data_IF_638544170163
#
_entry.id   IF_638544170163
#
_cell.length_a   1.000
_cell.length_b   1.000
_cell.length_c   1.000
_cell.angle_alpha   90.00
_cell.angle_beta   90.00
_cell.angle_gamma   90.00
#
_symmetry.space_group_name_H-M   'P 1'
#
loop_
_entity.id
_entity.type
_entity.pdbx_description
1 polymer ?
#
# COMPACT_ATOMS: atom_id res chain seq x y z
N UNK A 1 -10.05 76.49 -12.38
CA UNK A 1 -10.46 76.61 -10.60
C UNK A 1 -11.08 75.22 -10.76
N UNK A 2 -10.00 74.54 -10.09
CA UNK A 2 -10.23 73.87 -8.43
C UNK A 2 -11.36 73.95 -7.74
N UNK A 3 -11.37 72.62 -6.99
CA UNK A 3 -10.58 71.65 -6.51
C UNK A 3 -11.59 70.51 -6.07
N UNK A 4 -10.73 69.11 -5.98
CA UNK A 4 -11.29 68.00 -5.08
C UNK A 4 -12.18 68.30 -4.34
N UNK A 5 -12.77 66.56 -3.95
CA UNK A 5 -13.00 65.75 -3.16
C UNK A 5 -13.30 64.48 -2.93
N UNK A 6 -12.56 63.05 -2.91
CA UNK A 6 -12.80 62.29 -2.65
C UNK A 6 -13.79 61.69 -1.76
N UNK A 7 -14.41 60.66 -1.99
CA UNK A 7 -14.77 59.71 -1.05
C UNK A 7 -14.99 58.15 -1.76
N UNK A 8 -13.92 57.55 -1.12
CA UNK A 8 -14.11 55.99 -1.36
C UNK A 8 -15.57 55.25 -0.29
N UNK A 9 -16.13 54.23 -1.56
CA UNK A 9 -17.31 54.04 -0.78
C UNK A 9 -16.91 52.61 -0.62
N UNK A 10 -16.08 52.01 0.40
CA UNK A 10 -16.51 50.57 1.06
C UNK A 10 -17.09 50.84 1.61
N UNK A 11 -18.32 49.63 1.27
CA UNK A 11 -19.22 48.60 1.79
C UNK A 11 -20.18 47.81 1.45
N UNK A 12 -19.61 46.65 1.33
CA UNK A 12 -20.31 45.26 1.15
C UNK A 12 -20.00 43.75 1.71
N UNK A 13 -18.73 44.19 2.79
CA UNK A 13 -18.54 43.20 3.87
C UNK A 13 -19.21 43.95 5.12
N UNK A 14 -20.20 42.80 5.32
CA UNK A 14 -21.12 42.33 6.53
C UNK A 14 -21.91 41.77 6.00
N UNK A 15 -22.04 40.44 5.67
CA UNK A 15 -22.88 39.18 6.07
C UNK A 15 -22.65 37.85 5.52
N UNK A 16 -21.67 37.20 6.29
CA UNK A 16 -21.69 35.82 6.28
C UNK A 16 -21.36 35.25 7.44
N UNK A 17 -22.18 34.78 8.04
CA UNK A 17 -22.07 34.21 9.67
C UNK A 17 -21.06 33.15 9.02
N UNK A 18 -19.90 32.66 9.59
CA UNK A 18 -19.12 31.97 9.48
C UNK A 18 -18.93 30.83 10.40
N UNK A 19 -20.01 30.13 11.04
CA UNK A 19 -20.06 28.99 11.84
C UNK A 19 -18.54 27.91 11.41
N UNK A 20 -17.65 27.89 12.00
CA UNK A 20 -16.94 26.86 12.02
C UNK A 20 -16.91 26.22 12.67
N UNK A 21 -16.68 24.86 12.16
CA UNK A 21 -16.92 23.56 13.12
C UNK A 21 -15.12 23.76 13.02
N UNK A 22 -14.38 23.66 14.19
CA UNK A 22 -13.31 23.21 14.74
C UNK A 22 -13.51 21.81 14.13
N UNK A 23 -12.53 21.52 13.61
CA UNK A 23 -11.32 20.30 13.44
C UNK A 23 -10.70 19.73 11.95
N UNK A 24 -9.69 21.06 11.92
CA UNK A 24 -8.95 20.40 11.06
C UNK A 24 -8.28 19.09 10.74
N UNK A 25 -8.95 18.84 9.79
CA UNK A 25 -7.60 17.57 9.38
C UNK A 25 -6.48 18.09 9.30
N UNK A 26 -5.40 17.45 9.91
CA UNK A 26 -3.77 17.30 9.41
C UNK A 26 -3.63 15.56 8.79
N UNK A 27 -2.45 15.60 7.61
CA UNK A 27 -2.44 14.19 7.68
C UNK A 27 -1.28 13.97 8.45
N UNK A 28 -2.06 13.00 9.53
CA UNK A 28 -1.23 12.15 10.41
C UNK A 28 -0.42 10.91 9.69
N UNK A 29 1.35 11.56 9.51
CA UNK A 29 1.80 10.51 8.93
C UNK A 29 1.48 9.11 9.84
N UNK A 30 0.68 8.14 9.20
CA UNK A 30 0.61 6.86 9.39
C UNK A 30 1.36 6.00 10.62
N UNK A 31 1.37 6.36 11.75
CA UNK A 31 1.63 5.55 13.03
C UNK A 31 0.38 4.08 13.22
N UNK A 32 0.64 3.11 12.94
CA UNK A 32 -0.46 2.00 13.42
C UNK A 32 -1.17 2.37 14.59
N UNK A 33 -2.70 2.37 14.11
CA UNK A 33 -3.44 2.16 15.69
C UNK A 33 -3.35 0.80 16.07
N UNK A 34 -2.14 1.15 17.41
CA UNK A 34 -2.07 -0.42 18.15
C UNK A 34 -2.77 0.27 19.26
N UNK A 35 -3.38 -1.23 19.83
CA UNK A 35 -4.42 -0.69 21.40
C UNK A 35 -2.60 -1.07 22.27
N UNK A 36 -2.51 0.40 22.80
CA UNK A 36 -1.36 -0.01 24.15
C UNK A 36 -2.35 -0.43 25.59
N UNK A 37 -1.60 -1.67 25.87
CA UNK A 37 -2.29 -1.92 27.35
C UNK A 37 -1.16 -1.41 28.45
N UNK A 38 -1.77 -0.75 29.51
CA UNK A 38 -0.59 -0.07 30.60
C UNK A 38 -0.70 -1.65 31.44
N UNK A 39 -0.07 -1.96 32.17
CA UNK A 39 0.22 -3.09 33.04
C UNK A 39 0.06 -4.22 33.40
N UNK A 40 1.45 -5.12 33.28
CA UNK A 40 1.67 -6.33 33.73
C UNK A 40 3.11 -6.48 34.06
N UNK A 41 3.19 -6.95 35.71
CA UNK A 41 4.54 -7.25 36.20
C UNK A 41 4.85 -8.39 35.58
N UNK A 42 6.51 -8.55 35.60
CA UNK A 42 6.54 -9.67 34.77
C UNK A 42 7.36 -10.79 36.00
N UNK A 43 7.69 -12.16 35.86
CA UNK A 43 8.03 -12.88 36.87
C UNK A 43 9.51 -13.50 36.12
N UNK A 44 10.27 -14.35 36.75
CA UNK A 44 11.91 -14.19 36.20
C UNK A 44 12.08 -15.32 35.24
N UNK A 45 13.17 -15.11 34.02
CA UNK A 45 13.61 -15.48 33.03
C UNK A 45 14.12 -17.25 34.07
N UNK A 46 14.22 -18.35 33.80
CA UNK A 46 15.12 -19.33 34.01
C UNK A 46 15.89 -19.85 32.91
N UNK A 47 17.04 -19.27 32.29
CA UNK A 47 18.00 -19.57 31.69
C UNK A 47 19.13 -21.44 32.45
N UNK A 48 18.78 -22.30 31.45
CA UNK A 48 19.37 -23.64 31.68
C UNK A 48 20.57 -23.60 30.25
N UNK A 49 21.45 -22.88 30.71
CA UNK A 49 22.86 -23.50 29.55
C UNK A 49 23.13 -25.11 29.62
N UNK A 50 23.19 -25.69 28.25
CA UNK A 50 23.52 -27.02 28.34
C UNK A 50 24.57 -27.04 27.75
N UNK A 51 25.74 -27.43 28.34
CA UNK A 51 27.19 -27.44 27.78
C UNK A 51 27.59 -28.87 27.45
N UNK A 52 27.84 -29.21 26.04
CA UNK A 52 28.26 -29.84 25.29
C UNK A 52 29.83 -30.04 25.36
N UNK A 53 29.53 -31.35 25.67
CA UNK A 53 31.36 -32.09 25.33
C UNK A 53 31.58 -32.29 24.03
N UNK A 54 33.05 -31.46 23.99
CA UNK A 54 33.78 -32.02 22.81
C UNK A 54 35.34 -32.11 22.98
N UNK A 55 35.99 -33.27 22.62
CA UNK A 55 37.53 -33.10 22.61
C UNK A 55 38.52 -32.50 22.25
N UNK A 56 39.61 -32.49 23.31
CA UNK A 56 41.04 -32.25 22.41
C UNK A 56 41.95 -31.93 23.59
N UNK A 57 43.09 -32.94 23.16
CA UNK A 57 44.49 -32.96 23.72
C UNK A 57 45.56 -32.66 22.66
N UNK A 58 46.20 -31.85 23.29
CA UNK A 58 47.35 -32.96 23.55
C UNK A 58 48.73 -32.00 24.35
N UNK A 59 49.54 -33.36 25.25
CA UNK A 59 50.89 -33.06 25.26
C UNK A 59 51.25 -32.14 26.69
N UNK A 60 51.94 -31.71 27.58
CA UNK A 60 53.42 -32.78 28.10
C UNK A 60 53.56 -32.80 29.19
N UNK A 61 54.49 -33.85 30.06
CA UNK A 61 55.08 -33.51 31.39
C UNK A 61 54.58 -33.31 32.51
N UNK A 62 54.94 -34.15 33.62
CA UNK A 62 55.90 -34.20 34.89
C UNK A 62 55.75 -35.59 35.25
N UNK A 63 56.99 -35.88 35.71
CA UNK A 63 57.85 -36.80 35.70
C UNK A 63 58.06 -37.32 37.33
N UNK A 64 57.51 -38.40 38.13
CA UNK A 64 58.07 -38.99 38.95
C UNK A 64 58.71 -38.62 40.85
N UNK A 65 58.85 -40.12 41.47
CA UNK A 65 59.05 -39.98 42.66
C UNK A 65 58.21 -39.17 44.06
N UNK A 66 58.53 -39.90 45.06
CA UNK A 66 59.12 -41.01 45.64
C UNK A 66 58.47 -41.32 46.91
N UNK A 67 57.86 -42.58 47.33
CA UNK A 67 58.32 -43.60 48.52
C UNK A 67 57.95 -44.75 48.58
N UNK A 68 58.89 -45.00 48.92
CA UNK A 68 59.63 -46.64 49.43
C UNK A 68 58.69 -46.94 51.27
N UNK A 69 58.26 -47.62 51.79
CA UNK A 69 58.34 -49.47 51.82
C UNK A 69 57.64 -49.85 53.05
N UNK A 70 57.07 -50.73 52.99
CA UNK A 70 56.63 -51.49 54.26
C UNK A 70 57.78 -52.24 55.22
N UNK A 71 58.02 -52.08 56.34
CA UNK A 71 58.42 -53.22 56.71
C UNK A 71 57.38 -54.15 57.99
N UNK A 72 57.60 -55.11 58.16
CA UNK A 72 56.59 -55.86 59.13
C UNK A 72 58.30 -56.50 59.69
N UNK A 73 58.32 -57.06 61.30
CA UNK A 73 57.52 -58.48 61.44
C UNK A 73 56.95 -58.57 62.64
N UNK A 74 56.15 -59.86 62.83
CA UNK A 74 56.59 -61.27 63.56
C UNK A 74 55.26 -61.86 64.20
N UNK A 75 55.30 -63.09 63.95
CA UNK A 75 54.94 -64.50 64.53
C UNK A 75 53.74 -64.47 65.66
N UNK A 76 52.87 -65.28 64.49
CA UNK A 76 52.39 -66.59 65.23
C UNK A 76 51.82 -67.00 66.38
N UNK A 77 49.87 -67.39 66.30
CA UNK A 77 49.83 -68.60 66.93
C UNK A 77 48.43 -69.11 66.05
N UNK A 78 48.23 -70.41 66.01
CA UNK A 78 47.26 -70.99 65.83
C UNK A 78 46.10 -70.79 66.32
N UNK A 79 44.65 -70.37 65.69
CA UNK A 79 43.88 -70.85 66.47
C UNK A 79 42.61 -71.27 65.28
N UNK A 80 42.25 -72.24 64.99
CA UNK A 80 41.51 -72.83 64.13
C UNK A 80 40.10 -72.63 64.65
N UNK A 81 39.10 -71.53 63.90
CA UNK A 81 38.05 -71.84 63.84
C UNK A 81 37.46 -71.43 62.76
N UNK A 82 37.35 -73.02 62.06
CA UNK A 82 36.66 -73.13 60.79
C UNK A 82 35.07 -72.52 61.54
N UNK A 83 34.63 -71.04 60.97
CA UNK A 83 33.38 -70.58 61.32
C UNK A 83 32.30 -71.16 60.66
N UNK A 84 32.08 -72.11 60.97
CA UNK A 84 30.63 -72.56 60.15
C UNK A 84 29.89 -72.04 59.81
N UNK A 85 30.10 -71.71 58.12
CA UNK A 85 29.27 -70.70 57.88
C UNK A 85 27.95 -70.88 57.56
N UNK A 86 27.50 -70.04 58.78
CA UNK A 86 26.21 -70.17 59.36
C UNK A 86 24.99 -70.17 57.90
N UNK A 87 24.03 -71.10 57.61
CA UNK A 87 23.44 -71.60 56.53
C UNK A 87 22.61 -70.65 56.02
N UNK A 88 21.77 -70.32 57.34
CA UNK A 88 21.07 -68.98 57.44
C UNK A 88 21.59 -67.78 57.45
N UNK A 89 22.70 -67.28 57.58
CA UNK A 89 23.84 -65.98 57.00
C UNK A 89 24.06 -66.25 55.55
N UNK A 90 24.22 -67.51 54.97
CA UNK A 90 24.40 -67.37 53.10
C UNK A 90 23.04 -67.51 52.78
N UNK A 91 22.33 -67.52 53.36
CA UNK A 91 20.92 -67.65 52.48
C UNK A 91 20.50 -66.30 52.83
N UNK A 92 20.65 -65.58 53.73
CA UNK A 92 20.27 -64.23 54.00
C UNK A 92 20.87 -63.24 52.84
N UNK A 93 22.25 -63.36 52.56
CA UNK A 93 23.13 -62.86 51.59
C UNK A 93 22.63 -62.74 50.48
N UNK A 94 22.09 -64.18 49.85
CA UNK A 94 22.09 -64.66 48.73
C UNK A 94 19.88 -64.25 48.66
N UNK A 95 19.48 -64.27 49.29
CA UNK A 95 17.81 -63.54 49.45
C UNK A 95 18.63 -62.24 49.50
N UNK A 96 19.20 -61.54 50.56
CA UNK A 96 19.50 -60.40 50.07
C UNK A 96 19.53 -59.60 48.16
N UNK A 97 20.58 -60.17 47.82
CA UNK A 97 21.04 -60.35 46.52
C UNK A 97 19.73 -60.23 45.21
N UNK A 98 19.13 -61.55 45.88
CA UNK A 98 18.02 -61.72 44.83
C UNK A 98 16.69 -60.34 45.16
N UNK A 99 16.56 -60.10 46.22
CA UNK A 99 15.10 -59.03 46.53
C UNK A 99 16.04 -58.20 45.97
N UNK A 100 17.25 -57.23 46.19
CA UNK A 100 17.86 -56.23 45.15
C UNK A 100 17.88 -56.19 43.82
N UNK A 101 18.45 -57.22 43.01
CA UNK A 101 17.94 -57.20 41.77
C UNK A 101 16.50 -57.00 41.43
N UNK A 102 15.60 -57.96 42.16
CA UNK A 102 14.50 -57.46 41.75
C UNK A 102 13.61 -56.05 42.32
N UNK A 103 14.32 -55.47 43.19
CA UNK A 103 13.99 -54.07 43.58
C UNK A 103 14.68 -52.87 42.32
N UNK A 104 15.51 -53.62 41.94
CA UNK A 104 16.29 -52.77 40.90
C UNK A 104 15.47 -52.96 39.19
N UNK A 105 15.23 -54.30 38.87
CA UNK A 105 14.85 -54.40 38.06
C UNK A 105 12.94 -53.48 38.01
N UNK A 106 12.36 -53.71 39.21
CA UNK A 106 11.29 -53.02 39.51
C UNK A 106 11.18 -51.45 39.10
N UNK A 107 12.84 -51.00 39.37
CA UNK A 107 12.82 -49.93 39.41
C UNK A 107 13.10 -48.99 38.70
N UNK A 108 13.58 -49.98 37.34
CA UNK A 108 14.13 -49.54 36.00
C UNK A 108 12.76 -50.03 34.94
N UNK A 109 11.84 -50.65 35.13
CA UNK A 109 10.33 -50.61 34.66
C UNK A 109 10.12 -49.60 35.18
N UNK A 110 9.66 -48.76 36.64
CA UNK A 110 9.11 -47.70 37.10
C UNK A 110 9.84 -46.25 36.61
N UNK A 111 10.96 -46.83 36.38
CA UNK A 111 11.73 -45.42 35.45
C UNK A 111 11.58 -45.14 33.91
N UNK A 112 11.47 -46.27 33.58
CA UNK A 112 11.06 -46.82 32.05
C UNK A 112 9.93 -46.16 32.03
N UNK A 113 9.04 -46.41 32.98
CA UNK A 113 7.47 -45.92 33.01
C UNK A 113 7.25 -43.99 33.36
N UNK A 114 8.02 -44.11 34.04
CA UNK A 114 8.05 -42.57 34.49
C UNK A 114 8.40 -41.54 32.99
N UNK A 115 9.55 -41.94 32.40
CA UNK A 115 9.71 -41.62 31.34
C UNK A 115 8.99 -41.42 30.25
N UNK A 116 8.13 -42.60 29.81
CA UNK A 116 6.96 -42.41 29.07
C UNK A 116 6.29 -41.90 29.39
N UNK A 117 5.65 -41.62 30.26
CA UNK A 117 4.35 -40.91 31.00
C UNK A 117 4.84 -39.29 30.77
N UNK A 118 6.22 -38.94 31.38
CA UNK A 118 6.58 -37.19 31.26
C UNK A 118 6.71 -37.21 29.68
N UNK A 119 7.33 -37.97 28.77
CA UNK A 119 7.34 -38.00 27.18
C UNK A 119 5.66 -37.64 26.62
N UNK A 120 4.99 -38.11 27.17
CA UNK A 120 3.30 -38.01 26.84
C UNK A 120 2.53 -36.58 27.69
N UNK A 121 3.26 -36.86 28.64
CA UNK A 121 2.98 -35.20 29.35
C UNK A 121 3.15 -34.07 28.42
N UNK A 122 4.41 -33.85 28.74
CA UNK A 122 4.72 -33.31 27.81
C UNK A 122 4.18 -32.77 26.17
N UNK A 123 3.88 -33.71 25.54
CA UNK A 123 3.63 -33.71 24.10
C UNK A 123 2.09 -33.49 24.45
N UNK A 124 1.14 -33.32 25.07
CA UNK A 124 -0.01 -33.13 25.30
C UNK A 124 -0.04 -31.55 26.14
N UNK A 125 0.93 -30.98 25.77
CA UNK A 125 0.77 -29.50 26.59
C UNK A 125 0.27 -28.35 25.18
N UNK A 126 -0.56 -27.69 24.86
CA UNK A 126 -0.70 -26.55 24.03
C UNK A 126 0.19 -25.43 24.25
N UNK A 127 0.58 -25.79 24.64
CA UNK A 127 2.22 -24.88 23.96
C UNK A 127 2.77 -25.45 22.16
N UNK A 128 2.84 -26.16 22.16
CA UNK A 128 3.03 -27.33 21.43
C UNK A 128 2.58 -26.68 19.93
N UNK A 129 0.98 -26.82 19.66
CA UNK A 129 0.25 -25.90 18.85
C UNK A 129 0.64 -24.49 18.67
N UNK A 130 0.94 -23.86 19.65
CA UNK A 130 1.07 -22.55 19.49
C UNK A 130 2.48 -22.50 18.60
N UNK A 131 3.98 -23.17 19.72
CA UNK A 131 5.08 -22.94 18.73
C UNK A 131 4.94 -23.51 17.27
N UNK A 132 3.56 -23.98 16.93
CA UNK A 132 3.47 -24.82 15.62
C UNK A 132 3.13 -23.30 14.51
N UNK A 133 2.36 -22.53 15.05
CA UNK A 133 1.53 -21.49 14.96
C UNK A 133 2.68 -20.21 14.40
N UNK A 134 3.37 -20.09 15.01
CA UNK A 134 4.35 -19.38 15.29
C UNK A 134 5.88 -19.99 14.43
N UNK A 135 6.02 -21.20 14.24
CA UNK A 135 6.99 -21.69 13.55
C UNK A 135 6.48 -21.15 11.75
N UNK A 136 4.79 -21.25 11.69
CA UNK A 136 4.43 -20.73 10.34
C UNK A 136 4.80 -19.47 10.29
N UNK A 137 4.54 -18.48 11.37
CA UNK A 137 4.84 -17.00 11.12
C UNK A 137 6.06 -17.03 11.22
N UNK A 138 6.96 -17.27 12.00
CA UNK A 138 8.74 -16.31 11.74
C UNK A 138 9.08 -17.69 10.26
N UNK A 139 8.70 -18.63 9.73
CA UNK A 139 9.02 -19.09 8.72
C UNK A 139 8.68 -18.73 7.31
N UNK A 140 7.36 -17.77 7.33
CA UNK A 140 6.91 -17.38 6.47
C UNK A 140 6.14 -17.96 5.60
N UNK A 141 5.80 -19.15 6.17
CA UNK A 141 4.54 -20.13 5.24
C UNK A 141 3.12 -19.35 5.33
N UNK A 142 2.90 -18.17 4.54
CA UNK A 142 2.02 -17.55 4.25
C UNK A 142 0.39 -18.11 3.98
N UNK A 143 0.65 -19.13 3.01
CA UNK A 143 -0.19 -20.16 2.69
C UNK A 143 -0.68 -21.18 3.76
N UNK A 144 0.28 -21.48 4.51
CA UNK A 144 -0.22 -22.39 6.16
C UNK A 144 -1.00 -21.83 7.08
N UNK A 145 -0.40 -20.36 6.99
CA UNK A 145 -1.28 -19.44 8.05
C UNK A 145 -2.49 -18.82 7.70
N UNK A 146 -2.84 -18.56 6.11
CA UNK A 146 -4.18 -18.56 5.61
C UNK A 146 -5.03 -19.40 5.93
N UNK A 147 -4.45 -20.71 5.36
CA UNK A 147 -5.31 -22.12 5.20
C UNK A 147 -5.86 -22.12 7.29
N UNK A 148 -5.02 -21.98 8.47
CA UNK A 148 -5.54 -22.22 9.52
C UNK A 148 -6.41 -20.89 10.29
N UNK A 149 -6.41 -19.84 9.73
CA UNK A 149 -7.41 -18.68 9.72
C UNK A 149 -8.74 -19.66 9.27
N UNK A 150 -9.79 -19.10 11.05
CA UNK A 150 -11.59 -19.18 11.01
C UNK A 150 -11.74 -18.60 9.71
N UNK A 151 -11.66 -17.65 9.70
CA UNK A 151 -12.84 -16.84 8.74
C UNK A 151 -11.30 -16.14 7.79
N UNK A 152 -11.84 -16.68 6.46
CA UNK A 152 -10.73 -15.42 5.41
C UNK A 152 -10.93 -14.65 4.67
N UNK A 153 -9.86 -13.58 5.20
CA UNK A 153 -10.18 -12.47 4.42
C UNK A 153 -10.46 -11.86 3.39
N UNK A 154 -11.59 -11.07 3.18
CA UNK A 154 -12.39 -10.86 1.91
C UNK A 154 -11.84 -10.31 1.03
N UNK A 155 -11.07 -10.78 -0.29
CA UNK A 155 -10.51 -10.10 -1.40
C UNK A 155 -11.21 -9.54 -2.36
N UNK A 156 -11.35 -8.40 -2.73
CA UNK A 156 -11.62 -7.46 -3.91
C UNK A 156 -11.58 -8.20 -5.03
N UNK A 157 -12.33 -7.72 -6.25
CA UNK A 157 -12.45 -7.98 -7.47
C UNK A 157 -11.10 -7.97 -8.16
N UNK A 158 -9.96 -6.68 -7.79
CA UNK A 158 -9.12 -6.29 -8.13
C UNK A 158 -7.84 -6.81 -7.92
N UNK A 159 -7.95 -8.06 -6.77
CA UNK A 159 -7.20 -8.60 -6.06
C UNK A 159 -7.17 -10.29 -6.14
N UNK A 160 -5.65 -10.84 -5.68
CA UNK A 160 -5.77 -12.26 -5.58
C UNK A 160 -5.21 -12.44 -4.14
N UNK A 161 -5.44 -13.61 -3.69
CA UNK A 161 -5.06 -14.21 -2.36
C UNK A 161 -3.50 -14.24 -2.10
N UNK A 162 -2.71 -13.71 -3.48
CA UNK A 162 -1.14 -13.34 -3.45
C UNK A 162 -1.15 -11.66 -2.84
N UNK A 163 -2.25 -11.12 -3.01
CA UNK A 163 -1.82 -9.45 -2.49
C UNK A 163 -2.34 -9.52 -0.89
N UNK A 164 -3.22 -10.73 -0.83
CA UNK A 164 -3.11 -10.32 0.77
C UNK A 164 -1.79 -11.38 1.43
N UNK A 165 -1.26 -12.39 0.59
CA UNK A 165 -0.01 -13.25 1.49
C UNK A 165 0.92 -11.83 1.08
N UNK A 166 0.86 -10.58 0.31
CA UNK A 166 2.21 -9.69 0.11
C UNK A 166 1.76 -8.91 1.65
N UNK A 167 0.33 -8.65 1.94
CA UNK A 167 0.15 -7.91 2.70
C UNK A 167 0.13 -8.31 3.98
N UNK A 168 0.11 -9.48 4.25
CA UNK A 168 -0.04 -10.43 5.64
C UNK A 168 2.02 -10.46 5.73
N UNK A 169 3.02 -10.31 4.73
CA UNK A 169 3.91 -10.59 4.90
C UNK A 169 5.28 -9.47 5.05
N UNK A 170 4.27 -7.80 4.53
CA UNK A 170 4.48 -6.39 4.87
C UNK A 170 4.32 -6.17 6.56
N UNK A 171 2.84 -6.69 7.05
CA UNK A 171 2.23 -6.55 8.58
C UNK A 171 3.63 -7.26 9.32
N UNK A 172 3.84 -8.76 8.70
CA UNK A 172 4.94 -9.25 9.48
C UNK A 172 6.34 -8.99 9.60
N UNK A 173 6.86 -7.78 8.83
CA UNK A 173 8.15 -7.59 8.55
C UNK A 173 9.59 -8.14 9.38
N UNK A 174 10.30 -7.70 9.92
CA UNK A 174 11.41 -8.30 10.59
C UNK A 174 10.98 -8.94 12.06
N UNK A 175 9.73 -8.88 12.29
CA UNK A 175 9.63 -8.57 13.68
C UNK A 175 9.92 -9.93 14.41
N UNK A 176 9.86 -9.84 15.70
CA UNK A 176 10.00 -10.77 16.59
C UNK A 176 8.32 -11.13 17.39
N UNK A 177 8.11 -12.63 16.81
CA UNK A 177 7.12 -13.27 17.81
C UNK A 177 7.17 -13.42 19.11
N UNK A 178 6.38 -13.63 19.35
CA UNK A 178 5.84 -14.44 21.53
C UNK A 178 4.61 -14.12 21.19
N UNK A 179 4.02 -15.29 22.60
CA UNK A 179 2.49 -15.39 22.32
C UNK A 179 2.34 -15.23 24.16
N UNK A 180 0.96 -14.77 24.13
CA UNK A 180 0.89 -14.51 25.75
C UNK A 180 -0.60 -14.93 26.13
N UNK A 181 -0.92 -15.32 27.41
CA UNK A 181 -2.52 -15.59 27.57
C UNK A 181 -3.38 -14.51 27.53
N UNK A 182 -4.55 -14.90 26.67
CA UNK A 182 -5.58 -13.56 26.96
C UNK A 182 -6.39 -13.53 28.03
N UNK A 183 -6.71 -12.42 28.46
CA UNK A 183 -7.68 -12.58 29.63
C UNK A 183 -8.61 -13.37 30.07
N UNK A 184 -9.48 -14.03 28.68
CA UNK A 184 -9.99 -15.31 28.54
C UNK A 184 -10.24 -16.38 28.62
N UNK A 185 -8.58 -16.43 28.62
CA UNK A 185 -8.14 -17.95 28.93
C UNK A 185 -8.76 -18.81 30.15
N UNK A 186 -9.07 -20.21 29.46
CA UNK A 186 -9.55 -20.94 30.33
C UNK A 186 -8.50 -22.38 30.50
N UNK A 187 -8.40 -23.25 31.08
CA UNK A 187 -7.65 -24.58 31.16
C UNK A 187 -8.40 -25.34 30.63
N UNK A 188 -9.65 -25.42 29.80
CA UNK A 188 -10.16 -26.19 28.83
C UNK A 188 -10.29 -25.84 27.45
N UNK A 189 -9.99 -24.18 27.48
CA UNK A 189 -9.86 -23.38 25.94
C UNK A 189 -9.09 -22.58 26.39
N UNK A 190 -7.94 -22.64 25.85
CA UNK A 190 -6.79 -21.58 26.38
C UNK A 190 -6.95 -20.86 24.88
N UNK A 191 -6.85 -19.69 25.28
CA UNK A 191 -6.44 -18.71 24.21
C UNK A 191 -5.26 -17.70 24.55
N UNK A 192 -5.04 -17.35 23.42
CA UNK A 192 -3.37 -16.45 23.08
C UNK A 192 -3.30 -15.82 22.12
N UNK A 193 -2.92 -14.54 22.91
CA UNK A 193 -2.59 -13.14 21.37
C UNK A 193 -1.06 -13.43 21.30
N UNK A 194 -0.79 -13.32 19.69
CA UNK A 194 0.37 -13.69 19.46
C UNK A 194 0.40 -11.79 18.90
N UNK A 195 1.89 -11.89 19.74
CA UNK A 195 3.07 -10.70 19.89
C UNK A 195 3.52 -10.57 18.39
N UNK A 196 3.76 -9.17 17.33
CA UNK A 196 4.99 -9.10 16.85
C UNK A 196 5.68 -7.87 17.31
N UNK A 197 6.38 -7.46 17.93
CA UNK A 197 7.47 -6.33 18.29
C UNK A 197 6.48 -5.86 19.48
N UNK A 198 5.36 -6.36 20.18
CA UNK A 198 4.62 -5.99 21.43
C UNK A 198 3.09 -5.70 20.91
N UNK A 199 2.77 -5.69 19.64
CA UNK A 199 1.31 -5.75 18.99
C UNK A 199 0.93 -6.82 18.76
N UNK A 200 -0.99 -6.56 19.14
CA UNK A 200 -1.22 -7.82 18.96
C UNK A 200 -1.69 -7.92 17.44
N UNK A 201 -0.98 -9.24 16.22
CA UNK A 201 -1.54 -9.36 15.48
C UNK A 201 -2.24 -10.21 15.10
N UNK A 202 -2.66 -11.61 15.61
CA UNK A 202 -3.71 -12.54 16.31
C UNK A 202 -4.47 -12.64 17.59
N UNK A 203 -5.05 -13.84 16.94
CA UNK A 203 -5.67 -14.34 18.47
C UNK A 203 -5.88 -15.70 18.34
N UNK A 204 -5.26 -16.66 18.82
CA UNK A 204 -5.59 -18.45 18.88
C UNK A 204 -6.60 -18.85 19.78
N UNK A 205 -7.58 -19.67 19.87
CA UNK A 205 -8.08 -20.55 20.88
C UNK A 205 -8.09 -21.93 20.45
N UNK A 206 -7.31 -22.69 21.36
CA UNK A 206 -7.17 -24.25 20.81
C UNK A 206 -8.67 -25.24 22.04
N UNK A 207 -9.16 -25.91 21.40
CA UNK A 207 -9.43 -27.19 22.20
C UNK A 207 -9.56 -28.67 22.32
N UNK A 208 -10.05 -28.97 22.93
CA UNK A 208 -9.48 -30.47 23.28
C UNK A 208 -10.32 -31.41 22.30
N UNK A 209 -9.12 -32.25 22.03
CA UNK A 209 -9.85 -33.60 21.41
C UNK A 209 -10.84 -34.10 22.15
N UNK A 210 -12.26 -34.38 21.31
CA UNK A 210 -12.93 -35.57 21.76
C UNK A 210 -12.87 -36.74 21.76
N UNK A 211 -12.28 -36.99 21.05
CA UNK A 211 -12.06 -38.30 20.13
C UNK A 211 -10.84 -39.00 19.75
N UNK A 212 -9.74 -38.20 20.34
CA UNK A 212 -8.29 -38.36 19.95
C UNK A 212 -8.07 -38.28 21.78
N UNK A 213 -6.79 -39.02 22.19
CA UNK A 213 -5.86 -38.53 23.38
C UNK A 213 -4.64 -39.88 22.92
N UNK A 214 -3.95 -38.93 23.70
CA UNK A 214 -2.61 -39.82 23.61
C UNK A 214 -2.46 -41.10 24.91
N UNK A 215 -0.89 -41.45 24.76
CA UNK A 215 -0.98 -42.41 25.57
C UNK A 215 -1.29 -41.97 27.19
N UNK A 216 -1.76 -42.84 28.00
CA UNK A 216 -2.38 -42.30 29.34
C UNK A 216 -3.46 -41.78 29.26
N UNK A 217 -4.35 -41.46 28.51
CA UNK A 217 -5.72 -40.48 28.16
C UNK A 217 -5.35 -39.23 28.10
N UNK A 218 -4.07 -38.72 28.09
CA UNK A 218 -3.85 -37.20 28.05
C UNK A 218 -4.51 -36.36 26.52
N UNK A 219 -4.82 -35.30 26.65
CA UNK A 219 -5.49 -34.62 26.14
C UNK A 219 -4.52 -34.24 24.39
N UNK A 220 -5.69 -34.85 23.45
CA UNK A 220 -4.80 -33.88 22.13
C UNK A 220 -5.73 -32.46 21.81
N UNK A 221 -4.58 -31.45 21.55
CA UNK A 221 -5.11 -30.18 21.14
C UNK A 221 -5.63 -29.64 19.58
N UNK A 222 -5.94 -28.72 19.45
CA UNK A 222 -6.26 -28.34 17.99
C UNK A 222 -6.54 -26.63 17.93
N UNK A 223 -6.14 -26.71 17.48
CA UNK A 223 -6.43 -24.90 16.66
C UNK A 223 -8.76 -24.76 16.43
N UNK A 224 -8.72 -24.53 17.62
CA UNK A 224 -10.26 -24.34 17.35
C UNK A 224 -10.80 -22.50 16.62
N UNK A 225 -10.24 -22.03 17.07
CA UNK A 225 -10.38 -20.29 16.13
C UNK A 225 -8.40 -19.90 15.90
N UNK A 226 -8.16 -19.75 14.78
CA UNK A 226 -7.01 -18.84 14.42
C UNK A 226 -8.17 -17.08 13.90
N UNK A 227 -7.74 -16.22 14.78
CA UNK A 227 -8.04 -15.17 14.27
C UNK A 227 -6.79 -13.91 13.84
N UNK A 228 -6.36 -13.94 12.37
CA UNK A 228 -5.17 -13.21 12.11
C UNK A 228 -5.79 -11.11 11.59
N UNK A 229 -5.46 -10.60 12.29
CA UNK A 229 -5.63 -9.21 12.21
C UNK A 229 -5.02 -8.79 10.93
N UNK A 230 -6.02 -8.47 9.71
CA UNK A 230 -5.82 -8.77 7.99
C UNK A 230 -7.28 -7.94 7.20
N UNK A 231 -7.18 -6.56 7.83
CA UNK A 231 -7.88 -5.47 7.41
C UNK A 231 -7.52 -5.29 6.20
N UNK A 232 -8.41 -4.53 5.20
CA UNK A 232 -7.62 -3.62 4.02
C UNK A 232 -7.61 -2.51 4.39
N UNK A 233 -6.33 -2.07 4.13
CA UNK A 233 -5.72 -0.56 3.80
C UNK A 233 -6.46 0.16 3.08
N UNK A 234 -6.17 0.05 1.77
CA UNK A 234 -6.57 0.77 0.49
C UNK A 234 -8.08 1.07 0.04
N UNK A 235 -8.43 2.20 -0.20
CA UNK A 235 -9.29 2.45 -0.94
C UNK A 235 -8.58 3.46 -2.31
N UNK A 236 -9.85 3.57 -3.19
CA UNK A 236 -9.69 4.22 -4.47
C UNK A 236 -11.02 5.36 -4.97
N UNK A 237 -10.60 6.72 -5.19
CA UNK A 237 -11.06 7.37 -5.52
C UNK A 237 -11.02 8.37 -6.82
N UNK A 238 -11.61 8.30 -7.83
CA UNK A 238 -11.47 8.41 -9.42
C UNK A 238 -12.07 9.23 -9.91
N UNK A 239 -11.80 10.25 -10.53
CA UNK A 239 -12.40 11.45 -11.40
C UNK A 239 -12.00 10.94 -12.90
N UNK A 240 -13.05 10.58 -13.77
CA UNK A 240 -12.66 10.66 -15.16
C UNK A 240 -13.79 11.15 -15.89
N UNK A 241 -13.16 10.98 -17.13
CA UNK A 241 -13.93 11.58 -18.10
C UNK A 241 -14.97 10.26 -18.58
N UNK A 242 -16.17 10.47 -18.99
CA UNK A 242 -17.39 9.08 -19.40
C UNK A 242 -16.83 8.55 -20.39
N UNK A 243 -16.10 9.37 -21.22
CA UNK A 243 -15.82 8.57 -22.83
C UNK A 243 -14.71 7.70 -22.55
N UNK A 244 -13.89 7.80 -21.26
CA UNK A 244 -12.82 7.26 -20.77
C UNK A 244 -12.77 5.66 -20.27
N UNK A 245 -12.03 4.68 -20.72
CA UNK A 245 -11.88 3.40 -19.82
C UNK A 245 -10.91 3.14 -18.71
N UNK A 246 -11.20 3.27 -17.40
CA UNK A 246 -10.27 3.25 -16.66
C UNK A 246 -10.68 1.61 -15.84
N UNK A 247 -9.07 1.48 -15.00
CA UNK A 247 -9.06 -0.25 -14.74
C UNK A 247 -8.23 0.12 -13.10
N UNK A 248 -8.64 -1.17 -12.78
CA UNK A 248 -7.49 -0.92 -11.25
C UNK A 248 -7.18 -2.21 -11.52
N UNK A 249 -6.08 -2.50 -10.91
CA UNK A 249 -4.91 -3.33 -11.44
C UNK A 249 -5.44 -4.32 -12.32
N UNK A 250 -5.29 -3.75 -14.28
CA UNK A 250 -5.64 -4.46 -14.78
C UNK A 250 -7.03 -5.19 -15.34
N UNK A 251 -8.14 -4.07 -14.32
CA UNK A 251 -9.37 -4.89 -14.37
C UNK A 251 -10.27 -3.69 -14.84
N UNK A 252 -11.42 -3.60 -15.86
CA UNK A 252 -11.96 -2.48 -16.61
C UNK A 252 -12.92 -2.17 -15.27
N UNK A 253 -13.47 -0.82 -14.66
CA UNK A 253 -13.95 -0.56 -13.63
C UNK A 253 -15.62 -0.84 -14.21
N UNK A 254 -16.57 -0.44 -13.64
CA UNK A 254 -17.90 -0.97 -14.28
C UNK A 254 -18.35 0.14 -13.18
N UNK A 255 -19.83 0.43 -14.09
CA UNK A 255 -20.67 1.15 -13.40
C UNK A 255 -21.13 1.58 -12.12
N UNK A 256 -21.08 -0.07 -11.01
CA UNK A 256 -21.34 -0.48 -10.41
C UNK A 256 -21.10 0.56 -9.08
N UNK A 257 -19.83 0.91 -9.99
CA UNK A 257 -18.60 1.56 -8.36
C UNK A 257 -18.43 3.04 -9.32
N UNK A 258 -19.37 3.39 -9.86
CA UNK A 258 -19.97 5.10 -10.51
C UNK A 258 -20.46 5.43 -8.97
N UNK A 259 -20.32 6.52 -7.95
CA UNK A 259 -21.29 7.22 -7.08
C UNK A 259 -21.58 8.55 -7.75
N UNK A 260 -20.95 9.28 -8.46
CA UNK A 260 -21.74 10.61 -9.12
C UNK A 260 -21.47 10.59 -10.24
N UNK A 261 -22.55 11.28 -11.67
CA UNK A 261 -21.98 11.13 -13.20
C UNK A 261 -22.53 12.54 -13.29
N UNK A 262 -22.83 12.94 -14.50
CA UNK A 262 -22.61 13.89 -15.14
C UNK A 262 -22.09 15.22 -14.67
N UNK A 263 -20.81 15.51 -14.20
CA UNK A 263 -20.06 16.25 -13.69
C UNK A 263 -19.73 17.39 -14.76
N UNK A 264 -20.54 18.48 -15.03
CA UNK A 264 -19.93 19.27 -15.78
C UNK A 264 -18.51 19.41 -16.22
N UNK A 265 -17.82 19.48 -17.38
CA UNK A 265 -16.76 20.11 -17.61
C UNK A 265 -16.18 21.62 -17.51
N UNK A 266 -15.80 22.20 -16.91
CA UNK A 266 -15.38 23.56 -16.59
C UNK A 266 -15.18 24.19 -18.10
N UNK A 267 -15.13 23.41 -18.80
CA UNK A 267 -14.21 23.81 -20.69
C UNK A 267 -15.63 23.66 -21.81
N UNK A 268 -16.75 22.95 -20.91
CA UNK A 268 -18.01 22.45 -22.08
C UNK A 268 -19.02 23.66 -22.33
N UNK A 269 -19.07 24.74 -21.54
CA UNK A 269 -19.46 26.63 -22.03
C UNK A 269 -18.75 27.06 -23.14
N UNK A 270 -17.29 26.60 -23.76
CA UNK A 270 -17.04 27.42 -24.77
C UNK A 270 -17.52 26.89 -25.48
N UNK A 271 -17.90 25.40 -25.62
CA UNK A 271 -18.47 24.61 -27.20
C UNK A 271 -19.62 24.59 -26.97
N UNK A 272 -20.56 24.81 -26.08
CA UNK A 272 -21.80 24.81 -25.99
C UNK A 272 -22.18 25.23 -27.50
N UNK A 273 -23.59 24.42 -27.92
CA UNK A 273 -24.49 24.60 -29.39
C UNK A 273 -23.44 24.87 -30.09
N UNK A 274 -22.15 23.77 -30.24
CA UNK A 274 -21.12 23.31 -31.21
C UNK A 274 -21.18 21.45 -31.42
N UNK A 275 -20.52 21.22 -30.15
CA UNK A 275 -20.08 20.22 -29.07
C UNK A 275 -20.23 19.85 -27.86
N UNK A 276 -20.83 18.70 -27.55
CA UNK A 276 -20.77 18.30 -26.41
C UNK A 276 -19.81 17.04 -26.30
N UNK A 277 -19.06 18.09 -24.92
CA UNK A 277 -18.19 17.89 -24.56
C UNK A 277 -18.48 16.42 -23.39
N UNK A 278 -17.82 15.37 -22.99
CA UNK A 278 -17.99 14.15 -22.42
C UNK A 278 -18.27 14.80 -21.07
N UNK A 279 -18.54 14.29 -20.21
CA UNK A 279 -19.19 14.80 -18.54
C UNK A 279 -18.02 13.74 -17.54
N UNK A 280 -17.69 14.17 -17.00
CA UNK A 280 -17.26 13.72 -15.80
C UNK A 280 -17.65 12.64 -14.89
N UNK A 281 -17.46 11.40 -14.46
CA UNK A 281 -17.73 10.60 -13.69
C UNK A 281 -16.93 10.32 -12.97
N UNK A 282 -17.25 9.92 -11.57
CA UNK A 282 -16.36 9.15 -10.35
C UNK A 282 -16.61 8.28 -9.92
N UNK A 283 -15.61 7.29 -9.55
CA UNK A 283 -15.44 6.24 -9.19
C UNK A 283 -15.02 5.81 -7.50
N UNK A 284 -15.54 4.68 -6.92
CA UNK A 284 -15.01 4.54 -5.75
C UNK A 284 -14.91 2.97 -5.39
N UNK A 285 -14.04 3.01 -4.51
CA UNK A 285 -13.90 1.60 -4.55
C UNK A 285 -13.12 0.66 -3.33
N UNK A 286 -13.26 0.27 -2.46
CA UNK A 286 -12.76 -0.14 -0.85
C UNK A 286 -12.44 -1.67 -0.84
N UNK A 287 -11.48 -2.08 -0.10
CA UNK A 287 -11.27 -3.10 0.25
C UNK A 287 -9.90 -4.08 -0.46
N UNK A 288 -9.09 -3.07 -0.47
CA UNK A 288 -7.98 -3.17 -1.17
C UNK A 288 -6.57 -3.52 -0.16
N UNK A 289 -5.91 -4.26 0.24
CA UNK A 289 -4.68 -4.72 0.89
C UNK A 289 -3.55 -4.40 0.01
N UNK A 290 -3.67 -3.89 -1.22
CA UNK A 290 -2.38 -3.06 -1.17
C UNK A 290 -2.96 -1.67 -2.17
N UNK A 291 -2.08 -0.90 -2.48
CA UNK A 291 -2.21 0.37 -3.13
C UNK A 291 -2.52 -0.21 -4.79
N UNK A 292 -4.16 0.69 -5.41
CA UNK A 292 -4.47 0.41 -6.64
C UNK A 292 -3.33 1.18 -7.25
N UNK A 293 -3.42 0.13 -8.07
CA UNK A 293 -2.69 0.56 -9.69
C UNK A 293 -3.69 0.69 -10.67
N UNK A 294 -3.62 2.35 -11.13
CA UNK A 294 -4.96 2.58 -11.82
C UNK A 294 -4.85 3.05 -13.11
N UNK A 295 -4.55 2.34 -14.21
CA UNK A 295 -4.34 3.09 -15.88
C UNK A 295 -5.77 3.17 -16.63
N UNK A 296 -5.85 4.06 -17.50
CA UNK A 296 -6.73 4.76 -18.24
C UNK A 296 -6.75 4.79 -19.70
N UNK A 297 -7.55 5.12 -20.69
CA UNK A 297 -7.57 4.67 -22.01
C UNK A 297 -9.00 5.98 -22.51
N UNK A 298 -8.48 6.64 -22.93
CA UNK A 298 -9.42 7.47 -24.17
C UNK A 298 -10.45 6.54 -24.95
N UNK A 299 -11.40 7.70 -25.32
CA UNK A 299 -12.10 6.80 -26.84
C UNK A 299 -11.35 6.43 -27.85
N UNK A 300 -10.34 7.09 -27.89
CA UNK A 300 -9.40 6.09 -28.84
C UNK A 300 -8.55 5.20 -28.93
N UNK A 301 -8.43 4.56 -27.28
CA UNK A 301 -7.83 3.28 -26.96
C UNK A 301 -6.67 3.66 -26.78
N UNK A 302 -6.23 4.96 -27.13
CA UNK A 302 -4.92 5.31 -26.32
C UNK A 302 -4.92 5.91 -24.77
N UNK A 303 -3.64 5.68 -24.14
CA UNK A 303 -3.47 5.84 -22.74
C UNK A 303 -3.74 6.96 -22.74
N UNK A 304 -4.48 7.13 -21.46
CA UNK A 304 -4.92 8.80 -20.67
C UNK A 304 -4.32 8.97 -19.72
N UNK A 305 -3.69 10.12 -19.37
CA UNK A 305 -2.90 10.48 -18.52
C UNK A 305 -3.66 10.52 -16.58
N UNK A 306 -2.82 9.47 -15.73
CA UNK A 306 -3.64 9.37 -14.42
C UNK A 306 -2.66 10.17 -13.17
N UNK A 307 -3.11 10.92 -12.40
CA UNK A 307 -2.57 12.18 -11.87
C UNK A 307 -3.19 11.37 -10.00
N UNK A 308 -2.09 11.63 -9.34
CA UNK A 308 -3.02 11.69 -8.02
C UNK A 308 -2.91 12.69 -7.32
N UNK A 309 -3.89 13.77 -6.90
CA UNK A 309 -4.46 14.58 -6.30
C UNK A 309 -4.11 14.65 -5.08
N UNK A 310 -3.00 14.89 -4.04
CA UNK A 310 -2.51 14.53 -2.44
C UNK A 310 -3.76 15.28 -1.90
N UNK A 311 -3.65 16.49 -1.97
CA UNK A 311 -4.94 17.38 -1.55
C UNK A 311 -6.29 16.63 -1.51
N UNK A 312 -6.75 16.26 -2.47
CA UNK A 312 -8.37 16.10 -2.12
C UNK A 312 -8.32 14.39 -2.23
N UNK A 313 -7.43 13.44 -2.26
CA UNK A 313 -7.23 12.25 -2.47
C UNK A 313 -7.82 11.45 -3.45
N UNK A 314 -8.12 12.49 -4.77
CA UNK A 314 -8.33 11.43 -5.91
C UNK A 314 -7.58 11.35 -7.04
N UNK A 315 -7.48 10.22 -7.89
CA UNK A 315 -7.04 9.93 -8.88
C UNK A 315 -7.59 10.62 -10.32
N UNK A 316 -6.86 11.52 -10.89
CA UNK A 316 -7.84 12.37 -11.68
C UNK A 316 -7.41 12.04 -13.51
N UNK A 317 -7.83 11.00 -13.83
CA UNK A 317 -7.81 11.00 -15.45
C UNK A 317 -8.01 11.77 -16.38
N UNK A 318 -6.93 12.65 -17.25
CA UNK A 318 -6.69 13.28 -18.15
C UNK A 318 -7.61 13.39 -19.41
N UNK A 319 -8.17 13.83 -20.25
CA UNK A 319 -8.08 13.37 -22.15
C UNK A 319 -6.68 13.74 -22.43
N UNK A 320 -6.46 12.16 -22.69
CA UNK A 320 -5.06 11.85 -23.36
C UNK A 320 -4.81 12.56 -24.48
N UNK A 321 -3.06 13.02 -24.17
CA UNK A 321 -3.01 13.40 -25.55
C UNK A 321 -2.37 13.14 -27.06
N UNK A 322 -1.91 11.87 -27.06
CA UNK A 322 -1.31 11.19 -27.95
C UNK A 322 -2.42 10.26 -28.97
N UNK A 323 -2.97 11.42 -29.70
CA UNK A 323 -3.38 10.80 -31.01
C UNK A 323 -2.84 10.59 -32.08
N UNK A 324 -3.41 9.92 -32.91
CA UNK A 324 -2.21 9.70 -34.28
C UNK A 324 -2.88 11.37 -35.14
N UNK A 325 -3.53 12.25 -34.88
CA UNK A 325 -3.60 13.13 -35.26
C UNK A 325 -3.24 14.53 -34.79
N UNK A 326 -2.71 14.40 -33.27
CA UNK A 326 -2.50 15.43 -32.66
C UNK A 326 -1.54 16.24 -33.28
N UNK A 327 -0.17 15.96 -34.04
CA UNK A 327 0.74 16.94 -34.53
C UNK A 327 -0.28 17.58 -35.73
N UNK A 328 -0.77 16.95 -36.62
CA UNK A 328 -1.62 17.39 -37.24
C UNK A 328 -2.85 18.64 -36.77
N UNK A 329 -3.29 18.56 -35.77
CA UNK A 329 -4.37 19.07 -35.21
C UNK A 329 -3.26 20.37 -34.42
N UNK A 330 -2.47 20.08 -33.87
CA UNK A 330 -1.08 21.64 -33.58
C UNK A 330 -1.24 21.92 -34.32
N UNK A 331 -0.37 21.62 -35.29
CA UNK A 331 0.19 22.28 -36.37
C UNK A 331 -1.18 23.47 -37.18
N UNK A 332 -2.28 22.59 -37.28
CA UNK A 332 -3.78 23.60 -37.63
C UNK A 332 -3.87 24.70 -36.45
N UNK A 333 -3.67 24.61 -35.55
CA UNK A 333 -4.20 25.54 -34.38
C UNK A 333 -2.74 26.61 -34.50
N UNK A 334 -1.99 26.36 -34.89
CA UNK A 334 -0.64 27.38 -35.05
C UNK A 334 -1.05 28.06 -36.25
N UNK A 335 -1.43 27.42 -37.17
CA UNK A 335 -1.92 28.24 -38.42
C UNK A 335 -2.81 29.11 -38.29
N UNK A 336 -4.00 28.88 -37.01
CA UNK A 336 -5.17 29.71 -36.90
C UNK A 336 -4.62 30.51 -36.00
N UNK A 337 -3.85 30.63 -34.71
CA UNK A 337 -3.34 31.39 -34.03
C UNK A 337 -2.93 32.77 -34.91
N UNK A 338 -1.94 32.06 -36.34
CA UNK A 338 -1.11 32.91 -36.94
C UNK A 338 -1.59 33.91 -37.43
N UNK A 339 -2.77 33.31 -37.99
CA UNK A 339 -3.99 33.91 -38.87
C UNK A 339 -4.84 35.28 -38.32
N UNK A 340 -5.07 34.31 -36.67
CA UNK A 340 -5.85 35.52 -36.18
C UNK A 340 -4.71 37.02 -35.86
N UNK A 341 -3.25 36.38 -35.44
CA UNK A 341 -2.63 37.55 -34.94
C UNK A 341 -2.00 38.17 -36.25
N UNK A 342 -2.59 37.82 -37.64
CA UNK A 342 -2.30 38.87 -38.92
C UNK A 342 -3.58 39.78 -39.21
N UNK A 343 -4.94 39.30 -38.94
CA UNK A 343 -6.04 39.73 -39.05
C UNK A 343 -6.17 40.79 -37.92
N UNK A 344 -5.57 40.56 -36.43
CA UNK A 344 -5.58 41.82 -35.60
C UNK A 344 -4.30 42.98 -35.95
N UNK A 345 -3.43 42.40 -36.47
CA UNK A 345 -2.67 43.82 -37.25
C UNK A 345 -3.08 44.39 -38.77
N UNK A 346 -3.78 44.14 -39.28
CA UNK A 346 -4.82 44.57 -40.58
C UNK A 346 -3.39 44.04 -41.40
N UNK A 347 -3.31 42.55 -41.51
CA UNK A 347 -2.11 41.77 -42.33
C UNK A 347 -2.78 40.79 -43.34
N UNK A 348 -4.48 40.60 -42.76
CA UNK A 348 -5.24 39.83 -43.65
C UNK A 348 -6.55 40.35 -44.05
N UNK A 349 -7.39 39.73 -44.99
CA UNK A 349 -8.78 40.69 -45.32
C UNK A 349 -9.35 40.63 -44.33
N UNK A 350 -11.06 41.40 -44.46
CA UNK A 350 -11.82 41.30 -43.81
C UNK A 350 -12.80 39.89 -43.60
N UNK A 351 -12.55 39.40 -44.23
CA UNK A 351 -12.62 37.73 -44.32
C UNK A 351 -11.72 36.71 -44.14
N UNK A 352 -10.58 37.19 -43.94
CA UNK A 352 -9.04 36.30 -43.74
C UNK A 352 -9.98 35.23 -42.20
N UNK A 353 -10.96 35.99 -42.02
CA UNK A 353 -10.71 34.36 -40.27
C UNK A 353 -11.96 33.50 -41.33
N UNK A 354 -12.62 33.72 -41.81
CA UNK A 354 -14.19 33.05 -41.99
C UNK A 354 -14.08 31.97 -42.35
N UNK A 355 -12.66 31.24 -42.81
CA UNK A 355 -12.38 29.52 -42.92
C UNK A 355 -12.10 29.10 -42.02
N UNK A 356 -11.65 29.48 -41.02
CA UNK A 356 -10.60 28.87 -39.62
C UNK A 356 -12.70 29.26 -38.77
N UNK A 357 -13.09 29.95 -38.33
CA UNK A 357 -13.96 29.94 -37.45
C UNK A 357 -15.71 29.45 -38.31
N UNK A 358 -16.11 28.96 -36.93
CA UNK A 358 -17.46 28.54 -37.14
C UNK A 358 -18.26 29.51 -37.49
N UNK A 359 -19.41 29.64 -38.88
CA UNK A 359 -20.03 30.10 -39.74
C UNK A 359 -21.29 31.11 -38.88
N UNK A 360 -20.76 32.68 -38.50
CA UNK A 360 -22.07 33.11 -37.85
C UNK A 360 -21.81 32.80 -36.08
N UNK A 361 -20.37 32.49 -35.48
CA UNK A 361 -19.99 32.35 -34.09
C UNK A 361 -19.92 33.59 -33.73
N UNK A 362 -20.70 34.19 -32.34
CA UNK A 362 -20.67 35.33 -31.62
C UNK A 362 -19.03 35.95 -31.43
N UNK A 363 -17.83 35.01 -31.30
CA UNK A 363 -16.93 35.32 -31.49
C UNK A 363 -16.43 35.93 -32.25
N UNK A 364 -16.51 35.56 -33.50
CA UNK A 364 -16.04 36.02 -34.78
C UNK A 364 -16.27 37.35 -35.04
N UNK A 365 -17.94 37.57 -34.84
CA UNK A 365 -18.55 38.97 -35.24
C UNK A 365 -17.81 40.15 -33.66
N UNK A 366 -17.80 39.27 -32.48
CA UNK A 366 -17.00 40.21 -31.73
C UNK A 366 -15.08 40.66 -32.04
N UNK A 367 -14.52 40.01 -32.64
CA UNK A 367 -13.17 40.02 -33.38
C UNK A 367 -13.44 41.05 -34.26
N UNK A 368 -13.94 40.85 -35.24
CA UNK A 368 -14.06 41.75 -36.45
C UNK A 368 -14.57 43.18 -35.98
N UNK A 369 -16.01 42.99 -34.93
CA UNK A 369 -16.55 44.00 -34.63
C UNK A 369 -15.31 45.13 -33.53
N UNK A 370 -14.89 44.68 -32.27
CA UNK A 370 -14.10 44.70 -31.29
C UNK A 370 -12.41 45.43 -32.37
N UNK A 371 -12.36 45.05 -33.45
CA UNK A 371 -11.07 45.00 -33.95
C UNK A 371 -10.47 46.41 -34.33
N UNK A 372 -9.87 47.28 -33.50
CA UNK A 372 -9.28 48.69 -33.94
C UNK A 372 -8.13 48.37 -35.06
N UNK A 373 -8.61 47.82 -36.27
CA UNK A 373 -7.19 47.48 -37.13
C UNK A 373 -6.67 48.47 -38.15
N UNK A 374 -7.55 49.87 -38.34
CA UNK A 374 -7.45 50.69 -38.92
C UNK A 374 -6.09 51.18 -37.99
N UNK A 375 -6.26 51.29 -36.93
CA UNK A 375 -5.15 52.09 -35.71
C UNK A 375 -3.69 51.07 -35.74
N UNK A 376 -3.62 50.00 -36.48
CA UNK A 376 -1.86 49.35 -36.08
C UNK A 376 -1.21 50.26 -36.63
N UNK A 377 0.24 50.51 -35.99
CA UNK A 377 1.19 51.35 -36.55
C UNK A 377 1.46 50.99 -37.79
N UNK A 378 2.27 51.39 -38.62
CA UNK A 378 2.54 51.35 -40.63
C UNK A 378 3.59 50.71 -40.07
N UNK A 379 3.51 49.20 -40.64
CA UNK A 379 4.72 48.01 -40.59
C UNK A 379 4.83 47.72 -42.06
N UNK A 380 5.43 46.83 -42.41
CA UNK A 380 5.94 45.78 -43.78
C UNK A 380 5.38 44.16 -42.81
N UNK A 381 4.64 43.50 -43.64
CA UNK A 381 4.39 42.01 -43.71
C UNK A 381 5.25 41.73 -42.31
N UNK A 382 4.66 41.61 -41.76
CA UNK A 382 4.89 40.89 -40.21
C UNK A 382 5.32 39.47 -40.57
N UNK A 383 6.80 38.76 -39.71
CA UNK A 383 6.87 37.35 -39.66
C UNK A 383 6.39 36.44 -38.35
N UNK A 384 5.47 35.80 -38.77
CA UNK A 384 4.79 34.89 -37.08
C UNK A 384 6.70 34.08 -36.92
N UNK A 385 6.71 33.58 -35.50
CA UNK A 385 8.53 32.90 -35.23
C UNK A 385 8.23 32.59 -33.77
N UNK A 386 8.75 31.26 -33.40
CA UNK A 386 8.96 30.68 -31.76
C UNK A 386 7.81 30.42 -31.45
N UNK A 387 6.77 29.89 -32.65
CA UNK A 387 5.84 29.49 -32.49
C UNK A 387 5.73 27.69 -31.39
N UNK A 388 4.96 27.78 -30.57
CA UNK A 388 4.94 26.60 -29.13
C UNK A 388 3.56 26.18 -28.62
N UNK A 389 3.28 25.27 -28.60
CA UNK A 389 1.82 24.88 -28.16
C UNK A 389 2.33 24.36 -27.00
N UNK A 390 1.49 24.99 -26.03
CA UNK A 390 1.64 25.33 -24.67
C UNK A 390 0.91 24.10 -23.65
N UNK A 391 -0.15 23.83 -24.30
CA UNK A 391 -1.34 22.89 -23.35
C UNK A 391 -2.19 22.63 -24.80
N UNK A 392 -2.29 21.08 -25.10
CA UNK A 392 -3.55 20.15 -25.66
C UNK A 392 -4.49 19.53 -25.19
N UNK A 393 -5.78 19.32 -25.24
CA UNK A 393 -6.31 18.53 -25.08
C UNK A 393 -7.67 18.46 -25.86
N UNK A 394 -7.30 16.54 -26.33
CA UNK A 394 -8.36 16.19 -27.40
C UNK A 394 -9.56 15.52 -25.86
N UNK A 395 -10.92 16.01 -26.59
CA UNK A 395 -12.30 15.73 -25.90
C UNK A 395 -12.85 14.43 -26.28
N UNK A 396 -12.66 14.82 -27.53
CA UNK A 396 -13.61 14.03 -28.54
C UNK A 396 -12.86 14.18 -29.87
N UNK A 397 -13.58 12.85 -30.70
CA UNK A 397 -13.25 12.98 -32.13
C UNK A 397 -13.48 13.90 -32.88
N UNK A 398 -14.49 15.12 -32.16
CA UNK A 398 -15.18 16.38 -32.99
C UNK A 398 -15.06 17.35 -32.19
N UNK A 399 -14.18 17.13 -30.89
CA UNK A 399 -13.23 18.82 -30.39
C UNK A 399 -12.51 18.44 -29.43
N UNK A 400 -11.68 19.27 -29.83
CA UNK A 400 -10.54 19.54 -28.61
C UNK A 400 -9.92 21.52 -28.37
N UNK A 401 -9.07 21.56 -27.68
CA UNK A 401 -8.57 22.87 -26.88
C UNK A 401 -7.24 22.46 -27.60
N UNK A 402 -6.60 23.77 -28.05
CA UNK A 402 -5.10 24.03 -28.02
C UNK A 402 -4.59 25.60 -27.43
N UNK A 403 -3.57 25.66 -26.80
CA UNK A 403 -2.99 26.77 -26.37
C UNK A 403 -1.84 26.91 -27.15
N UNK A 404 -1.83 27.86 -28.06
CA UNK A 404 -0.45 28.65 -28.81
C UNK A 404 0.13 29.97 -28.29
N UNK A 405 1.27 29.61 -28.46
CA UNK A 405 2.17 30.86 -28.11
C UNK A 405 3.26 31.23 -29.12
N UNK A 406 3.27 32.61 -29.79
CA UNK A 406 3.54 32.62 -30.72
C UNK A 406 4.50 34.59 -30.82
N UNK A 407 5.01 34.58 -31.47
CA UNK A 407 5.88 35.90 -31.79
C UNK A 407 5.75 36.59 -33.02
N UNK A 408 4.90 37.46 -32.69
CA UNK A 408 4.85 38.66 -34.37
C UNK A 408 5.64 39.28 -34.42
N UNK A 409 6.96 38.83 -35.28
CA UNK A 409 7.83 40.41 -35.44
C UNK A 409 7.41 41.31 -36.64
N UNK A 410 6.98 42.13 -36.01
CA UNK A 410 6.68 43.46 -36.89
C UNK A 410 7.49 44.81 -36.93
N UNK A 411 8.21 44.33 -38.14
CA UNK A 411 8.96 45.61 -38.95
C UNK A 411 8.18 46.71 -39.10
N UNK A 412 8.56 47.82 -38.20
CA UNK A 412 7.85 49.35 -38.36
C UNK A 412 8.51 50.07 -39.05
N UNK A 413 7.76 50.91 -40.46
CA UNK A 413 8.12 51.65 -41.06
C UNK A 413 9.43 53.16 -40.54
N UNK A 414 9.45 53.27 -39.69
CA UNK A 414 10.32 54.10 -39.40
C UNK A 414 10.58 54.15 -37.68
N UNK A 415 11.09 52.38 -37.49
CA UNK A 415 12.22 52.13 -36.54
C UNK A 415 13.01 51.20 -37.25
N UNK A 416 14.41 51.27 -37.12
CA UNK A 416 15.20 50.04 -37.03
C UNK A 416 15.03 48.83 -36.55
N UNK A 417 14.48 48.85 -35.73
CA UNK A 417 14.18 47.28 -35.12
C UNK A 417 12.98 46.83 -34.99
N UNK A 418 11.75 45.71 -35.68
CA UNK A 418 10.88 44.92 -35.36
C UNK A 418 10.83 44.97 -34.53
N UNK A 419 9.30 45.39 -34.00
CA UNK A 419 8.50 45.32 -33.05
C UNK A 419 7.88 43.92 -32.65
N UNK A 420 8.23 42.91 -31.20
CA UNK A 420 8.18 41.76 -31.02
C UNK A 420 6.99 41.81 -30.30
N UNK A 421 5.78 41.13 -30.93
CA UNK A 421 4.29 40.95 -30.07
C UNK A 421 4.41 39.80 -29.28
N UNK A 422 4.29 39.45 -28.70
CA UNK A 422 4.53 38.23 -27.95
C UNK A 422 2.41 37.96 -27.59
N UNK A 423 2.23 36.85 -28.42
CA UNK A 423 0.76 36.21 -28.24
C UNK A 423 0.28 34.72 -28.05
N UNK A 424 -0.52 34.74 -26.59
CA UNK A 424 -0.90 33.46 -26.40
C UNK A 424 -2.31 33.10 -26.59
N UNK A 425 -2.67 32.36 -27.92
CA UNK A 425 -4.14 32.17 -28.12
C UNK A 425 -4.66 30.80 -27.70
N UNK A 426 -5.82 31.11 -26.38
CA UNK A 426 -6.36 29.79 -26.08
C UNK A 426 -7.88 29.45 -27.26
N UNK A 427 -7.48 28.15 -27.75
CA UNK A 427 -8.69 28.42 -28.71
C UNK A 427 -9.16 26.80 -28.72
N UNK A 428 -10.93 26.91 -28.89
CA UNK A 428 -11.65 25.77 -29.01
C UNK A 428 -12.10 25.76 -30.33
N UNK A 429 -11.99 24.27 -30.79
CA UNK A 429 -11.99 23.69 -31.99
C UNK A 429 -12.94 22.77 -31.92
N UNK A 430 -14.07 22.64 -32.82
CA UNK A 430 -15.26 21.84 -33.14
C UNK A 430 -14.98 21.36 -34.90
N UNK A 431 -15.63 20.11 -34.67
CA UNK A 431 -15.23 19.58 -36.51
C UNK A 431 -17.16 20.18 -36.84
N UNK A 432 -17.22 20.18 -37.81
CA UNK A 432 -18.46 20.49 -38.38
C UNK A 432 -18.18 20.03 -39.75
N UNK A 433 -19.05 19.62 -40.63
CA UNK A 433 -19.61 19.21 -41.90
C UNK A 433 -17.84 18.47 -42.28
N UNK A 434 -17.37 18.00 -41.48
CA UNK A 434 -16.08 17.48 -41.66
C UNK A 434 -14.53 18.18 -41.59
N UNK A 435 -14.96 19.27 -41.61
CA UNK A 435 -13.69 20.80 -41.04
C UNK A 435 -13.37 20.82 -39.62
N UNK A 436 -12.16 21.09 -39.24
CA UNK A 436 -11.94 21.95 -37.92
C UNK A 436 -12.14 23.50 -38.27
N UNK A 437 -12.93 23.68 -36.97
CA UNK A 437 -13.18 25.29 -36.85
C UNK A 437 -13.22 25.67 -35.40
N UNK A 438 -12.66 26.92 -35.39
CA UNK A 438 -12.83 27.42 -33.99
C UNK A 438 -14.45 27.50 -33.96
N UNK A 439 -14.98 27.42 -32.69
CA UNK A 439 -16.01 28.33 -32.21
C UNK A 439 -15.81 28.77 -31.12
N UNK A 440 -14.62 29.34 -30.69
CA UNK A 440 -14.84 30.01 -29.12
C UNK A 440 -13.12 30.28 -28.80
N UNK A 441 -13.16 31.51 -28.39
CA UNK A 441 -11.97 31.50 -27.24
C UNK A 441 -11.47 32.11 -25.95
N UNK A 442 -10.38 31.84 -25.42
CA UNK A 442 -10.68 31.89 -23.57
C UNK A 442 -9.47 33.22 -24.14
N UNK A 443 -9.75 34.65 -23.44
CA UNK A 443 -8.92 35.93 -22.96
C UNK A 443 -8.48 35.68 -21.65
#
# INVERSE_FOLDING_TARGET
MHNHSNYNDDSWADDVSLIYPENGWKPDDGELTMLEIEGVNAPPKKTAAKETASKDAPREKITAKETASVDVPKTATDTETASKRNPFRMFMILWLGCLSITIAVLLGYFYEFLCRYEDAYQASRPYHDMDYVLEQLETRNLPAVYNMMTVKPTISEWETTDNVYRYMDTLLGDAQFDYTETPSHLEDYPEYYITADGYIIATVALMKSQTESLAYDFPVWYISSFEFYTEPQYDFRIEAPENCTVSINGIPLSDTYCYEDSISMNDAAYMAGYADLPDGVRYYGDGLYEAPVITAYNCFGEEAPVTFNTSTGIYEVGFGTNSSEEAALQAYAIEVVSAYANYISNDLPEDGLDNYFVEGCEILEMIKAGTSRQYFAAHSTPTIQNEEVLDFILYSEDAFYCEVYLEQNMPLTYYNEPEIIPITGKFYFVRIDGQWRVCNIRY
#
